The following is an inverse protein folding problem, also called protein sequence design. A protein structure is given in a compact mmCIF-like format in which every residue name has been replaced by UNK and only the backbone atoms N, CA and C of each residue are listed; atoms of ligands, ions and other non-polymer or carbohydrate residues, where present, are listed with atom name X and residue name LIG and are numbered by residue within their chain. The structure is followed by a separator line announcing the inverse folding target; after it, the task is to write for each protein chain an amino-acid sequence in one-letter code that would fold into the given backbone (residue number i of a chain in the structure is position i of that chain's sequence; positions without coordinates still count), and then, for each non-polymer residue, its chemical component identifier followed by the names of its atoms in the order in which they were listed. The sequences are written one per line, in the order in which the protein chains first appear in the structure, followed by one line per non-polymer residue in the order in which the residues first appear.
data_IF_028001155743
#
_entry.id   IF_028001155743
#
_cell.length_a   1.000
_cell.length_b   1.000
_cell.length_c   1.000
_cell.angle_alpha   90.00
_cell.angle_beta   90.00
_cell.angle_gamma   90.00
#
_symmetry.space_group_name_H-M   'P 1'
#
loop_
_entity.id
_entity.type
_entity.pdbx_description
1 polymer ?
#
# COMPACT_ATOMS: atom_id res chain seq x y z
N UNK A 1 82.93 9.22 4.94
CA UNK A 1 81.34 9.39 5.06
C UNK A 1 80.78 8.43 5.59
N UNK A 2 79.66 8.21 6.29
CA UNK A 2 78.91 7.41 6.90
C UNK A 2 77.97 6.31 6.13
N UNK A 3 77.44 5.38 6.49
CA UNK A 3 77.03 4.51 7.48
C UNK A 3 76.15 3.49 7.48
N UNK A 4 76.60 2.10 8.21
CA UNK A 4 76.24 1.23 8.77
C UNK A 4 74.16 0.77 8.27
N UNK A 5 74.31 -0.63 7.81
CA UNK A 5 72.86 -1.50 8.46
C UNK A 5 71.67 -1.47 8.44
N UNK A 6 71.33 -2.75 7.96
CA UNK A 6 70.00 -3.48 8.82
C UNK A 6 69.06 -4.61 7.35
N UNK A 7 68.77 -5.42 8.12
CA UNK A 7 67.90 -6.74 7.96
C UNK A 7 66.94 -6.30 8.49
N UNK A 8 65.36 -6.30 7.71
CA UNK A 8 64.31 -6.22 8.36
C UNK A 8 63.19 -7.00 7.22
N UNK A 9 62.50 -7.94 8.32
CA UNK A 9 61.62 -8.55 7.86
C UNK A 9 60.63 -7.59 7.80
N UNK A 10 59.46 -7.45 6.82
CA UNK A 10 58.02 -7.21 6.74
C UNK A 10 57.58 -8.34 6.41
N UNK A 11 56.76 -9.08 7.47
CA UNK A 11 55.70 -9.90 7.26
C UNK A 11 54.60 -8.76 6.99
N UNK A 12 54.26 -9.21 5.09
CA UNK A 12 52.72 -8.55 5.49
C UNK A 12 51.76 -9.46 6.02
N UNK A 13 51.15 -8.61 7.08
CA UNK A 13 50.13 -8.84 7.48
C UNK A 13 48.73 -8.57 6.92
N UNK A 14 48.35 -9.53 6.36
CA UNK A 14 47.11 -9.04 5.17
C UNK A 14 45.74 -9.07 6.50
N UNK A 15 45.62 -7.46 6.78
CA UNK A 15 44.54 -7.26 7.62
C UNK A 15 43.47 -7.72 6.49
N UNK A 16 42.62 -8.73 6.60
CA UNK A 16 41.26 -9.25 6.34
C UNK A 16 40.64 -8.54 7.17
N UNK A 17 40.41 -7.16 6.57
CA UNK A 17 39.04 -6.46 7.54
C UNK A 17 38.27 -7.04 6.80
N UNK A 18 37.78 -8.19 8.19
CA UNK A 18 36.51 -8.82 8.10
C UNK A 18 35.06 -7.88 8.10
N UNK A 19 34.86 -7.51 7.47
CA UNK A 19 33.64 -6.73 6.96
C UNK A 19 31.82 -7.45 8.08
N UNK A 20 32.18 -7.01 8.73
CA UNK A 20 31.08 -7.99 9.46
C UNK A 20 29.86 -7.41 9.19
N UNK A 21 29.28 -8.17 8.05
CA UNK A 21 28.09 -8.12 7.44
C UNK A 21 26.52 -8.56 8.73
N UNK A 22 26.62 -7.31 9.48
CA UNK A 22 25.29 -7.16 9.80
C UNK A 22 24.17 -8.11 8.80
N UNK A 23 23.12 -8.50 9.63
CA UNK A 23 21.79 -9.40 8.64
C UNK A 23 21.15 -7.67 8.90
N UNK A 24 20.26 -7.30 7.57
CA UNK A 24 19.32 -5.64 8.14
C UNK A 24 18.68 -6.41 8.65
N UNK A 25 18.54 -6.33 10.26
CA UNK A 25 17.33 -6.25 10.99
C UNK A 25 15.98 -5.54 10.58
N UNK A 26 15.20 -6.27 10.70
CA UNK A 26 13.65 -5.55 10.49
C UNK A 26 13.18 -4.95 12.01
N UNK A 27 13.22 -3.42 11.48
CA UNK A 27 12.53 -2.85 12.97
C UNK A 27 11.24 -2.11 12.85
N UNK A 28 10.19 -2.43 13.35
CA UNK A 28 8.89 -1.80 13.42
C UNK A 28 9.23 -0.31 13.28
N UNK A 29 9.01 0.48 12.24
CA UNK A 29 8.88 2.18 11.89
C UNK A 29 7.46 2.86 12.05
N UNK A 30 6.55 1.85 12.14
CA UNK A 30 4.91 2.43 12.11
C UNK A 30 4.07 1.13 11.85
N UNK A 31 2.81 1.61 12.33
CA UNK A 31 1.34 0.88 12.13
C UNK A 31 0.50 1.30 11.97
N UNK A 32 -0.19 1.05 10.98
CA UNK A 32 -1.57 1.92 9.98
C UNK A 32 -2.53 1.00 10.81
N UNK A 33 -3.88 2.47 10.37
CA UNK A 33 -4.87 2.35 11.07
C UNK A 33 -5.55 2.98 9.95
N UNK A 34 -6.96 2.57 9.68
CA UNK A 34 -7.97 3.85 8.56
C UNK A 34 -7.99 4.99 9.68
N UNK A 35 -8.73 5.92 9.12
CA UNK A 35 -8.98 7.08 10.15
C UNK A 35 -10.17 7.38 10.43
N UNK A 36 -11.76 6.40 10.08
CA UNK A 36 -12.18 5.85 11.01
C UNK A 36 -11.93 4.29 11.61
N UNK A 37 -12.21 3.55 12.34
CA UNK A 37 -12.46 2.66 13.15
C UNK A 37 -13.66 1.79 13.21
N UNK A 38 -14.72 1.22 12.03
CA UNK A 38 -15.33 0.56 12.19
C UNK A 38 -15.30 -1.14 12.61
N UNK A 39 -16.09 -2.00 13.24
CA UNK A 39 -16.30 -3.04 13.42
C UNK A 39 -15.84 -3.64 12.25
N UNK A 40 -14.90 -4.91 12.27
CA UNK A 40 -15.16 -6.38 10.91
C UNK A 40 -14.59 -5.35 9.59
N UNK A 41 -14.14 -4.13 9.49
CA UNK A 41 -13.99 -3.47 7.85
C UNK A 41 -12.63 -4.38 7.77
N UNK A 42 -12.01 -4.97 8.58
CA UNK A 42 -10.74 -6.34 8.23
C UNK A 42 -9.79 -5.32 7.40
N UNK A 43 -9.42 -4.04 7.85
CA UNK A 43 -8.52 -3.32 6.83
C UNK A 43 -6.83 -4.16 7.56
N UNK A 44 -6.30 -4.38 6.71
CA UNK A 44 -4.70 -4.85 6.35
C UNK A 44 -4.68 -6.08 5.90
N UNK A 45 -6.05 -6.38 5.19
CA UNK A 45 -6.50 -7.86 4.24
C UNK A 45 -5.90 -7.64 3.17
N UNK A 46 -5.30 -6.61 2.67
CA UNK A 46 -4.42 -6.61 0.94
C UNK A 46 -3.68 -5.86 1.16
N UNK A 47 -2.70 -5.55 1.01
CA UNK A 47 -1.24 -4.47 0.90
C UNK A 47 -0.49 -4.46 0.15
N UNK A 48 -0.03 -3.57 -0.39
CA UNK A 48 1.21 -2.82 -1.41
C UNK A 48 1.82 -1.89 -0.80
N UNK A 49 3.03 -1.70 -1.27
CA UNK A 49 3.68 -0.57 -0.93
C UNK A 49 4.63 -0.25 -2.42
N UNK A 50 4.85 1.10 -2.56
CA UNK A 50 5.63 1.88 -3.71
C UNK A 50 6.39 2.93 -3.50
N UNK A 51 7.36 3.42 -3.16
CA UNK A 51 8.12 4.25 -2.91
C UNK A 51 7.53 5.04 -1.42
N UNK A 52 7.28 5.81 -1.26
CA UNK A 52 6.54 6.42 0.17
C UNK A 52 5.09 6.05 0.00
N UNK A 53 4.56 5.73 -0.86
CA UNK A 53 3.21 5.39 -0.98
C UNK A 53 2.80 3.72 -0.34
N UNK A 54 1.77 3.60 0.61
CA UNK A 54 1.55 2.13 0.74
C UNK A 54 -0.23 2.44 0.95
N UNK A 55 -0.74 1.13 0.08
CA UNK A 55 -2.01 0.62 -0.23
C UNK A 55 -2.35 0.05 1.22
N UNK A 56 -3.69 -0.36 1.50
CA UNK A 56 -4.24 -0.97 2.39
C UNK A 56 -5.72 -1.65 2.13
N UNK A 57 -5.91 -3.07 1.51
CA UNK A 57 -8.09 -3.33 1.68
C UNK A 57 -8.35 -3.45 2.72
N UNK A 58 -9.34 -3.16 2.60
CA UNK A 58 -10.46 -3.47 3.82
C UNK A 58 -12.36 -3.84 3.72
N UNK A 59 -12.01 -4.77 2.55
CA UNK A 59 -13.06 -5.31 1.91
C UNK A 59 -14.29 -5.50 2.74
N UNK A 60 -14.24 -5.11 4.08
CA UNK A 60 -15.75 -5.06 4.65
C UNK A 60 -16.08 -3.76 5.02
N UNK A 61 -15.42 -2.62 4.67
CA UNK A 61 -15.75 -1.04 4.97
C UNK A 61 -17.16 -1.09 4.59
N UNK A 62 -17.96 -0.56 5.49
CA UNK A 62 -19.42 0.09 5.49
C UNK A 62 -19.46 1.41 5.11
N UNK A 63 -18.85 2.07 5.21
CA UNK A 63 -18.91 3.96 5.48
C UNK A 63 -18.11 4.02 3.82
N UNK A 64 -18.99 5.30 3.62
CA UNK A 64 -18.30 5.87 1.93
C UNK A 64 -17.34 6.85 2.65
N UNK A 65 -16.68 7.39 1.56
CA UNK A 65 -15.21 8.46 2.09
C UNK A 65 -15.53 9.34 3.07
N UNK A 66 -17.42 9.51 2.96
CA UNK A 66 -17.29 10.72 4.15
C UNK A 66 -17.88 10.08 5.73
N UNK A 67 -17.74 8.62 5.54
CA UNK A 67 -18.33 8.17 6.94
C UNK A 67 -19.59 8.24 7.34
N UNK A 68 -20.44 8.41 6.01
CA UNK A 68 -21.79 8.90 6.48
C UNK A 68 -22.90 7.71 5.94
N UNK A 69 -22.48 6.97 4.91
CA UNK A 69 -23.61 5.93 3.98
C UNK A 69 -22.77 4.78 3.84
N UNK A 70 -23.38 3.55 5.32
CA UNK A 70 -22.95 2.53 5.35
C UNK A 70 -24.00 1.35 4.44
N UNK A 71 -22.78 0.84 3.84
CA UNK A 71 -23.43 -1.02 2.77
C UNK A 71 -23.01 -1.67 3.22
N UNK A 72 -23.33 -3.05 3.71
CA UNK A 72 -22.75 -4.04 3.98
C UNK A 72 -21.58 -4.77 2.83
N UNK A 73 -19.91 -4.84 3.50
CA UNK A 73 -19.35 -5.41 2.64
C UNK A 73 -19.25 -4.66 1.79
N UNK A 74 -19.57 -3.18 1.07
CA UNK A 74 -18.96 -2.49 0.30
C UNK A 74 -17.97 -2.66 -0.26
N UNK A 75 -16.91 -2.34 0.78
CA UNK A 75 -15.44 -2.29 0.64
C UNK A 75 -15.10 -0.91 0.61
N UNK A 76 -13.61 -1.10 0.51
CA UNK A 76 -12.62 0.38 0.84
C UNK A 76 -11.50 0.38 0.71
N UNK A 77 -10.49 0.62 0.35
CA UNK A 77 -8.92 0.84 0.12
C UNK A 77 -8.68 2.25 0.79
N UNK A 78 -7.18 2.15 1.64
CA UNK A 78 -7.32 3.25 2.28
C UNK A 78 -5.63 3.51 1.63
N UNK A 79 -4.86 4.26 1.37
CA UNK A 79 -3.40 5.40 1.10
C UNK A 79 -2.93 6.05 2.08
N UNK A 80 -1.73 5.76 2.52
CA UNK A 80 -0.68 6.11 3.42
C UNK A 80 0.17 7.03 2.73
N UNK A 81 1.10 8.12 2.96
CA UNK A 81 2.24 8.07 2.30
C UNK A 81 3.15 8.67 3.46
N UNK A 82 4.24 8.36 2.95
CA UNK A 82 5.47 8.42 4.57
C UNK A 82 6.26 9.98 3.98
N UNK A 83 5.84 10.74 4.67
CA UNK A 83 6.01 12.43 5.11
C UNK A 83 7.12 12.11 6.30
N UNK A 84 8.63 13.21 6.15
CA UNK A 84 9.35 13.25 7.15
C UNK A 84 9.43 12.24 8.04
N UNK A 85 9.70 10.67 7.72
CA UNK A 85 9.35 9.64 8.56
C UNK A 85 8.61 8.91 8.77
N UNK A 86 6.99 9.76 9.03
CA UNK A 86 5.96 9.84 9.70
C UNK A 86 5.17 8.97 8.98
N UNK A 87 4.17 7.88 8.22
CA UNK A 87 3.28 7.64 7.39
C UNK A 87 1.76 8.37 8.20
N UNK A 88 1.56 8.76 7.07
CA UNK A 88 0.41 9.63 7.27
C UNK A 88 -1.01 9.35 6.38
N UNK A 89 -2.07 9.56 6.76
CA UNK A 89 -3.60 9.00 5.60
C UNK A 89 -3.40 10.06 4.62
N UNK A 90 -3.45 9.56 3.76
CA UNK A 90 -3.84 10.23 2.73
C UNK A 90 -5.54 10.34 1.92
N UNK A 91 -6.40 9.26 1.36
CA UNK A 91 -7.12 9.06 1.44
C UNK A 91 -7.92 7.62 1.49
N UNK A 92 -8.96 7.79 1.61
CA UNK A 92 -10.32 6.28 1.64
C UNK A 92 -10.77 6.26 0.63
N UNK A 93 -10.00 5.14 -0.90
CA UNK A 93 -10.99 5.29 -2.14
C UNK A 93 -11.79 4.10 -1.40
N UNK A 94 -12.82 4.07 -2.49
CA UNK A 94 -14.55 3.66 -2.43
C UNK A 94 -14.97 4.03 -3.80
N UNK A 95 -15.92 3.18 -4.21
CA UNK A 95 -16.26 2.72 -5.75
C UNK A 95 -17.64 4.64 -5.36
N UNK A 96 -17.77 4.79 -6.60
CA UNK A 96 -18.70 5.46 -6.53
C UNK A 96 -20.27 5.16 -6.35
N UNK A 97 -20.39 4.09 -7.26
CA UNK A 97 -21.47 3.59 -6.99
C UNK A 97 -20.99 2.27 -6.30
N UNK A 98 -21.18 1.92 -5.08
CA UNK A 98 -21.47 1.31 -4.30
C UNK A 98 -22.53 0.37 -3.73
N UNK A 99 -21.81 -0.84 -4.16
CA UNK A 99 -23.18 -1.77 -3.37
C UNK A 99 -22.87 -3.25 -2.06
N UNK A 100 -23.66 -3.65 -2.23
CA UNK A 100 -24.10 -4.88 -1.40
C UNK A 100 -23.12 -5.72 -1.70
N UNK A 101 -21.99 -6.52 -0.95
CA UNK A 101 -20.97 -7.56 -1.08
C UNK A 101 -19.53 -7.23 -2.37
N UNK A 102 -19.80 -6.04 -2.74
CA UNK A 102 -18.91 -5.70 -3.36
C UNK A 102 -17.72 -5.83 -3.30
N UNK A 103 -16.73 -5.65 -2.26
CA UNK A 103 -15.93 -6.53 -1.52
C UNK A 103 -15.02 -5.14 -2.16
N UNK A 104 -15.18 -4.41 -2.35
CA UNK A 104 -13.89 -3.07 -2.98
C UNK A 104 -12.87 -3.24 -2.07
N UNK A 105 -11.45 -3.35 -2.39
CA UNK A 105 -10.17 -3.62 -1.60
C UNK A 105 -9.68 -5.10 -1.35
N UNK A 106 -10.40 -5.91 -1.99
CA UNK A 106 -9.74 -7.21 -1.72
C UNK A 106 -8.63 -7.87 -2.04
N UNK A 107 -8.31 -7.53 -3.03
CA UNK A 107 -6.90 -7.19 -3.77
C UNK A 107 -6.60 -5.50 -3.88
N UNK A 108 -5.45 -5.28 -4.04
CA UNK A 108 -4.65 -3.79 -3.64
C UNK A 108 -2.87 -4.45 -4.37
N UNK A 109 -2.92 -3.24 -4.87
CA UNK A 109 -1.67 -3.11 -5.92
C UNK A 109 -1.21 -1.32 -5.93
N UNK A 110 0.22 -0.94 -5.66
CA UNK A 110 0.44 0.18 -6.21
C UNK A 110 2.29 0.40 -6.73
N UNK A 111 1.57 1.18 -7.67
CA UNK A 111 3.16 0.89 -8.12
C UNK A 111 3.77 2.45 -8.89
N UNK A 112 4.49 3.13 -8.61
CA UNK A 112 4.93 4.59 -9.42
C UNK A 112 3.46 5.38 -8.65
N UNK A 113 2.88 5.89 -10.15
CA UNK A 113 1.59 6.96 -9.68
C UNK A 113 0.22 5.74 -10.15
N UNK A 114 0.63 4.80 -10.15
CA UNK A 114 -0.85 4.16 -10.14
C UNK A 114 -1.17 3.22 -8.89
N UNK A 115 -2.20 2.90 -8.90
CA UNK A 115 -2.64 1.91 -7.60
C UNK A 115 -3.93 1.34 -8.40
N UNK A 116 -4.09 -0.39 -8.23
CA UNK A 116 -5.13 -0.94 -8.28
C UNK A 116 -5.55 -1.50 -7.35
N UNK A 117 -7.21 -1.50 -7.92
CA UNK A 117 -7.93 -2.10 -6.24
C UNK A 117 -8.72 -2.85 -6.86
N UNK A 118 -8.98 -4.18 -6.77
CA UNK A 118 -9.70 -5.27 -6.69
C UNK A 118 -11.25 -5.08 -6.47
N UNK A 119 -12.37 -5.25 -7.00
CA UNK A 119 -13.42 -5.68 -6.58
C UNK A 119 -14.18 -6.93 -7.02
N UNK A 120 -14.55 -7.68 -5.93
CA UNK A 120 -14.81 -9.42 -6.28
C UNK A 120 -16.23 -8.96 -6.55
N UNK A 121 -17.31 -8.35 -5.97
CA UNK A 121 -18.47 -8.64 -5.79
C UNK A 121 -19.76 -8.36 -7.19
N UNK A 122 -18.38 -7.07 -7.80
CA UNK A 122 -19.12 -6.19 -9.24
C UNK A 122 -19.67 -6.85 -9.84
N UNK A 123 -21.34 -6.31 -10.34
CA UNK A 123 -22.08 -6.82 -11.00
C UNK A 123 -22.81 -6.29 -12.17
N UNK A 124 -22.36 -4.94 -11.93
CA UNK A 124 -22.61 -3.45 -12.62
C UNK A 124 -21.66 -3.65 -14.05
N UNK A 125 -22.02 -4.15 -15.20
CA UNK A 125 -21.52 -3.84 -16.68
C UNK A 125 -21.96 -2.14 -16.85
N UNK A 126 -23.02 -2.35 -16.94
CA UNK A 126 -23.75 -0.60 -17.42
C UNK A 126 -25.02 -0.56 -16.57
N UNK A 127 -25.15 0.80 -15.70
CA UNK A 127 -25.95 1.34 -15.24
C UNK A 127 -27.04 1.07 -15.62
N UNK A 128 -27.52 0.98 -17.08
CA UNK A 128 -28.59 0.88 -17.40
C UNK A 128 -29.15 -0.41 -18.17
N UNK A 129 -28.11 -1.90 -17.36
CA UNK A 129 -28.82 -3.03 -17.59
C UNK A 129 -29.62 -3.63 -16.34
N UNK A 130 -30.65 -3.84 -16.60
CA UNK A 130 -31.24 -4.38 -15.63
C UNK A 130 -31.11 -5.73 -15.40
N UNK A 131 -30.20 -6.51 -14.45
CA UNK A 131 -29.85 -7.97 -13.96
C UNK A 131 -28.83 -8.87 -15.05
N UNK A 132 -27.74 -8.49 -14.63
CA UNK A 132 -27.02 -10.16 -14.40
C UNK A 132 -26.78 -10.30 -12.65
N UNK A 133 -27.34 -11.40 -12.41
CA UNK A 133 -27.23 -12.22 -11.66
C UNK A 133 -25.87 -13.02 -11.23
N UNK A 134 -24.80 -12.73 -11.85
CA UNK A 134 -23.68 -13.12 -12.16
C UNK A 134 -22.64 -11.91 -11.77
N UNK A 135 -22.17 -11.99 -10.33
CA UNK A 135 -20.85 -11.25 -10.61
C UNK A 135 -19.61 -11.69 -10.94
N UNK A 136 -19.35 -10.46 -11.70
CA UNK A 136 -17.94 -10.76 -12.64
C UNK A 136 -16.83 -10.00 -12.29
N UNK A 137 -16.90 -9.53 -11.19
CA UNK A 137 -15.59 -8.84 -10.40
C UNK A 137 -15.34 -8.12 -11.96
N UNK A 138 -14.40 -6.71 -10.65
CA UNK A 138 -13.77 -5.73 -11.85
C UNK A 138 -12.80 -5.68 -10.65
N UNK A 139 -12.10 -4.61 -11.45
CA UNK A 139 -10.83 -3.98 -10.63
C UNK A 139 -10.39 -2.77 -11.52
N UNK A 140 -10.20 -1.29 -10.73
CA UNK A 140 -10.24 -0.17 -10.32
C UNK A 140 -9.02 0.41 -10.58
N UNK A 141 -8.53 0.92 -11.57
CA UNK A 141 -7.26 1.59 -11.35
C UNK A 141 -6.90 3.17 -11.15
N UNK A 142 -6.47 3.44 -10.49
CA UNK A 142 -6.25 4.72 -10.12
C UNK A 142 -4.78 5.62 -10.46
N UNK A 143 -5.07 6.91 -10.77
CA UNK A 143 -3.57 7.82 -10.81
C UNK A 143 -3.71 8.71 -9.93
N UNK A 144 -2.34 8.60 -9.23
CA UNK A 144 -2.46 10.04 -8.86
C UNK A 144 -2.12 11.67 -9.38
N UNK A 145 -2.81 12.39 -9.03
CA UNK A 145 -2.61 13.87 -9.75
C UNK A 145 -1.51 14.86 -9.04
N UNK A 146 -1.44 15.48 -9.44
CA UNK A 146 -0.42 16.45 -8.55
C UNK A 146 -0.74 16.57 -7.32
N UNK A 147 -2.14 16.75 -6.70
CA UNK A 147 -2.53 16.72 -5.48
C UNK A 147 -2.76 15.70 -4.75
N UNK A 148 -2.18 14.42 -5.28
CA UNK A 148 -2.02 13.54 -4.43
C UNK A 148 -2.67 12.15 -4.97
N UNK A 149 -4.42 12.43 -5.69
CA UNK A 149 -5.07 11.19 -5.67
C UNK A 149 -5.55 11.89 -6.88
N UNK A 150 -6.21 11.08 -8.14
CA UNK A 150 -7.01 11.39 -9.08
C UNK A 150 -8.19 11.06 -8.89
N UNK A 151 -9.15 11.99 -9.10
CA UNK A 151 -10.72 11.94 -9.38
C UNK A 151 -11.19 10.43 -10.04
N UNK A 152 -11.94 9.68 -10.01
CA UNK A 152 -12.50 8.55 -10.57
C UNK A 152 -12.98 9.60 -11.70
N UNK A 153 -12.37 9.38 -12.73
CA UNK A 153 -12.52 10.00 -14.28
C UNK A 153 -12.92 9.45 -14.77
N UNK A 154 -14.30 9.24 -15.28
CA UNK A 154 -14.93 8.71 -16.88
C UNK A 154 -16.15 8.68 -16.10
#
# INVERSE_FOLDING_TARGET
MFTTSKRCFFIGIWLCSIATLFAQDFVETAKLYPNARHASQRFGHAVGISGNYAITGAHREQFDANEENAIEDAGAAYIFEKENEAWVFKQKLVQEHRWFVDNFGIAVSIEGDYAVVGIFGEDMDDPNEANVNTSYGAAMIYKRDANGIGRNTN
#
